data_IF_978150574863
#
_entry.id   IF_978150574863
#
_cell.length_a   1.000
_cell.length_b   1.000
_cell.length_c   1.000
_cell.angle_alpha   90.00
_cell.angle_beta   90.00
_cell.angle_gamma   90.00
#
_symmetry.space_group_name_H-M   'P 1'
#
loop_
_entity.id
_entity.type
_entity.pdbx_description
1 polymer ?
#
# COMPACT_ATOMS: atom_id res chain seq x y z
N UNK A 1 -2.94 2.31 -24.09
CA UNK A 1 -3.52 1.66 -22.43
C UNK A 1 -4.81 2.63 -22.42
N UNK A 2 -6.17 2.45 -22.60
CA UNK A 2 -7.55 2.68 -22.44
C UNK A 2 -7.44 2.76 -20.94
N UNK A 3 -7.78 3.56 -20.14
CA UNK A 3 -7.90 3.77 -18.70
C UNK A 3 -9.46 2.95 -18.65
N UNK A 4 -10.09 1.79 -18.12
CA UNK A 4 -11.22 1.70 -17.97
C UNK A 4 -12.16 2.68 -16.55
N UNK A 5 -12.80 3.52 -16.25
CA UNK A 5 -13.29 4.30 -15.51
C UNK A 5 -13.90 3.05 -14.35
N UNK A 6 -14.47 2.16 -14.51
CA UNK A 6 -14.70 1.39 -13.34
C UNK A 6 -13.81 0.33 -12.81
N UNK A 7 -12.56 0.06 -13.31
CA UNK A 7 -11.57 -0.71 -13.29
C UNK A 7 -10.80 -0.06 -11.62
N UNK A 8 -10.64 -0.47 -10.83
CA UNK A 8 -9.83 -0.49 -8.99
C UNK A 8 -8.02 -0.58 -9.48
N UNK A 9 -7.50 -0.08 -9.51
CA UNK A 9 -6.03 -0.32 -9.22
C UNK A 9 -5.81 -0.38 -7.93
N UNK A 10 -5.13 -1.65 -7.89
CA UNK A 10 -4.82 -1.47 -6.01
C UNK A 10 -3.31 -2.27 -6.32
N UNK A 11 -2.44 -1.05 -5.75
CA UNK A 11 -0.73 -1.02 -5.44
C UNK A 11 -0.61 -2.29 -4.67
N UNK A 12 0.21 -3.25 -4.37
CA UNK A 12 -0.27 -3.83 -3.23
C UNK A 12 1.40 -4.42 -2.77
N UNK A 13 2.04 -5.46 -1.96
CA UNK A 13 2.78 -5.51 -1.75
C UNK A 13 3.13 -5.53 0.06
N UNK A 14 4.28 -6.02 0.59
CA UNK A 14 4.79 -6.28 1.74
C UNK A 14 4.87 -4.56 2.13
N UNK A 15 5.17 -4.22 3.78
CA UNK A 15 5.02 -3.77 4.02
C UNK A 15 7.23 -3.08 3.36
N UNK A 16 7.71 -1.98 3.07
CA UNK A 16 8.67 -1.34 3.01
C UNK A 16 9.17 -2.05 1.35
N UNK A 17 8.21 -2.82 0.47
CA UNK A 17 8.74 -3.18 -0.94
C UNK A 17 8.51 -2.27 -1.54
N UNK A 18 8.17 -0.94 -1.06
CA UNK A 18 8.33 0.65 -2.64
C UNK A 18 6.53 0.65 -3.20
N UNK A 19 5.84 0.16 -2.30
CA UNK A 19 4.48 0.50 -2.51
C UNK A 19 4.11 2.01 -3.01
N UNK A 20 4.45 3.05 -1.93
CA UNK A 20 4.50 4.76 -1.86
C UNK A 20 5.40 4.92 -3.29
N UNK A 21 6.41 4.80 -3.62
CA UNK A 21 7.46 4.67 -4.76
C UNK A 21 6.23 4.38 -6.18
N UNK A 22 5.64 3.42 -6.39
CA UNK A 22 4.51 2.82 -7.17
C UNK A 22 3.57 3.72 -7.56
N UNK A 23 2.79 3.96 -6.36
CA UNK A 23 1.80 5.22 -5.92
C UNK A 23 2.23 6.96 -6.86
N UNK A 24 3.09 6.98 -6.19
CA UNK A 24 3.84 8.59 -6.55
C UNK A 24 4.13 8.30 -8.51
N UNK A 25 4.40 6.99 -8.86
CA UNK A 25 5.00 6.93 -10.51
C UNK A 25 3.31 6.83 -11.17
N UNK A 26 2.48 6.10 -10.75
CA UNK A 26 0.95 6.17 -11.10
C UNK A 26 0.33 7.92 -11.01
N UNK A 27 0.28 8.36 -9.77
CA UNK A 27 0.14 9.82 -10.19
C UNK A 27 0.85 10.48 -11.13
N UNK A 28 2.17 10.49 -10.91
CA UNK A 28 2.38 11.00 -12.19
C UNK A 28 2.62 10.50 -13.58
N UNK A 29 2.16 9.28 -13.79
CA UNK A 29 1.79 9.33 -15.00
C UNK A 29 0.16 9.65 -15.68
N UNK A 30 -0.82 10.07 -14.59
CA UNK A 30 -1.97 10.42 -14.44
C UNK A 30 -3.16 9.77 -13.96
N UNK A 31 -2.88 8.62 -13.13
CA UNK A 31 -3.55 7.75 -12.92
C UNK A 31 -4.17 8.52 -11.44
N UNK A 32 -5.32 8.51 -10.99
CA UNK A 32 -5.46 9.49 -10.04
C UNK A 32 -5.65 8.53 -9.10
N UNK A 33 -5.34 9.00 -7.40
CA UNK A 33 -4.47 8.48 -6.57
C UNK A 33 -5.75 8.25 -5.51
N UNK A 34 -6.35 7.31 -4.50
CA UNK A 34 -7.61 7.86 -3.12
C UNK A 34 -6.42 7.90 -2.68
N UNK A 35 -6.30 8.89 -1.94
CA UNK A 35 -5.45 8.89 -0.62
C UNK A 35 -5.95 10.27 0.35
N UNK A 36 -5.86 10.19 1.51
CA UNK A 36 -6.03 11.22 2.92
C UNK A 36 -5.60 12.07 2.97
N UNK A 37 -4.19 11.92 2.88
CA UNK A 37 -3.30 12.87 3.69
C UNK A 37 -2.97 12.69 5.09
N UNK A 38 -3.55 11.96 5.55
CA UNK A 38 -3.40 11.82 7.49
C UNK A 38 -1.97 11.47 7.42
N UNK A 39 -1.23 10.11 6.72
CA UNK A 39 0.11 10.25 7.05
C UNK A 39 1.30 10.72 6.49
N UNK A 40 1.84 12.11 6.89
CA UNK A 40 2.66 12.90 6.75
C UNK A 40 3.73 12.35 6.45
N UNK A 41 4.82 13.04 5.00
CA UNK A 41 6.03 12.62 5.10
C UNK A 41 7.01 12.85 6.54
N UNK A 42 7.62 11.90 6.07
CA UNK A 42 9.29 11.73 7.26
C UNK A 42 10.50 11.42 6.70
N UNK A 43 11.17 11.85 7.33
CA UNK A 43 12.94 11.04 7.31
C UNK A 43 12.81 9.81 5.46
N UNK A 44 12.17 9.01 6.88
CA UNK A 44 11.92 7.72 5.79
C UNK A 44 11.12 7.40 4.40
N UNK A 45 10.09 8.26 4.29
CA UNK A 45 9.15 8.83 3.11
C UNK A 45 9.20 9.97 2.81
N UNK A 46 10.43 10.65 2.23
CA UNK A 46 10.20 12.14 2.24
C UNK A 46 9.03 12.77 1.07
N UNK A 47 8.53 12.20 0.39
CA UNK A 47 7.38 12.32 -0.76
C UNK A 47 6.16 11.70 -0.33
N UNK A 48 6.03 11.19 1.01
CA UNK A 48 4.64 11.02 1.01
C UNK A 48 3.85 9.71 0.66
N UNK A 49 3.27 8.97 1.90
CA UNK A 49 2.86 7.62 2.14
C UNK A 49 1.59 7.01 1.06
N UNK A 50 1.18 8.39 0.60
CA UNK A 50 0.13 7.69 -0.33
C UNK A 50 -1.02 6.96 0.33
N UNK A 51 -1.54 6.80 1.46
CA UNK A 51 -2.07 6.48 2.19
C UNK A 51 -3.59 6.45 2.55
N UNK A 52 -4.29 5.77 2.27
CA UNK A 52 -6.06 5.72 2.98
C UNK A 52 -6.60 5.04 3.88
N UNK A 53 -6.67 5.44 5.10
CA UNK A 53 -7.16 4.93 6.07
C UNK A 53 -8.34 3.52 6.19
N UNK A 54 -9.57 4.19 5.41
CA UNK A 54 -10.52 3.03 5.48
C UNK A 54 -10.28 1.69 4.47
N UNK A 55 -8.80 1.84 3.54
CA UNK A 55 -8.26 -0.07 3.44
C UNK A 55 -8.35 -0.66 4.66
N UNK A 56 -7.74 -0.34 5.92
CA UNK A 56 -7.26 -1.06 6.65
C UNK A 56 -9.41 -1.91 7.32
N UNK A 57 -10.17 -0.98 7.13
CA UNK A 57 -11.50 -1.34 7.71
C UNK A 57 -12.26 -2.42 6.55
N UNK A 58 -11.80 -2.53 5.48
CA UNK A 58 -12.51 -3.50 4.14
C UNK A 58 -13.11 -4.77 4.58
N UNK A 59 -12.66 -5.45 5.67
CA UNK A 59 -13.55 -6.47 5.86
C UNK A 59 -15.08 -6.23 6.96
N UNK A 60 -14.83 -5.20 7.66
CA UNK A 60 -15.79 -4.90 8.46
C UNK A 60 -17.01 -3.59 7.44
N UNK A 61 -15.94 -3.13 6.79
CA UNK A 61 -16.96 -1.80 5.99
C UNK A 61 -15.82 -1.45 4.99
N UNK A 62 -16.58 -2.00 3.84
CA UNK A 62 -15.84 -1.83 2.28
C UNK A 62 -16.51 -0.59 1.92
N UNK A 63 -17.24 0.68 2.23
CA UNK A 63 -18.23 1.34 1.55
C UNK A 63 -17.31 2.31 0.51
N UNK A 64 -15.69 2.11 1.08
CA UNK A 64 -14.78 2.92 0.04
C UNK A 64 -14.83 2.62 -1.09
N UNK A 65 -14.75 1.16 -2.01
CA UNK A 65 -14.70 0.49 -3.23
C UNK A 65 -15.87 1.06 -4.01
N UNK A 66 -16.94 1.85 -3.43
CA UNK A 66 -18.03 2.39 -4.33
C UNK A 66 -17.11 3.80 -5.33
N UNK A 67 -16.36 4.38 -4.46
CA UNK A 67 -16.00 5.45 -5.05
C UNK A 67 -14.14 5.69 -5.34
N UNK A 68 -14.40 4.01 -5.70
CA UNK A 68 -12.74 3.83 -6.08
C UNK A 68 -12.34 3.55 -7.46
N UNK A 69 -13.69 3.59 -8.35
CA UNK A 69 -13.31 3.32 -9.98
C UNK A 69 -12.51 4.34 -10.91
N UNK A 70 -11.37 4.15 -11.39
CA UNK A 70 -10.80 4.57 -11.95
C UNK A 70 -9.44 5.46 -11.60
N UNK A 71 -9.24 4.76 -9.86
CA UNK A 71 -8.67 5.30 -9.26
C UNK A 71 -7.83 4.67 -8.54
N UNK A 72 -6.02 4.74 -8.41
CA UNK A 72 -5.15 3.56 -8.02
C UNK A 72 -5.48 4.26 -5.82
N UNK A 73 -5.02 2.55 -5.45
CA UNK A 73 -5.52 3.13 -4.28
C UNK A 73 -4.25 1.38 -3.78
N UNK A 74 -3.63 2.37 -2.22
CA UNK A 74 -2.35 1.56 -1.52
C UNK A 74 -2.98 0.59 -0.77
N UNK A 75 -2.76 -0.91 -0.57
CA UNK A 75 -3.34 -1.38 0.07
C UNK A 75 -2.16 -2.80 0.71
N UNK A 76 -1.78 -2.87 1.60
CA UNK A 76 -0.97 -3.72 2.52
C UNK A 76 -1.37 -4.88 1.62
N UNK A 77 -0.61 -6.49 1.33
CA UNK A 77 -1.09 -7.51 0.93
C UNK A 77 -2.16 -8.53 1.84
N UNK A 78 -1.86 -8.32 3.08
CA UNK A 78 -2.63 -9.36 3.90
C UNK A 78 -4.03 -9.34 3.83
N UNK A 79 -5.04 -7.60 3.44
CA UNK A 79 -5.83 -6.68 3.08
C UNK A 79 -6.68 -7.23 2.15
N UNK A 80 -5.83 -7.88 0.87
CA UNK A 80 -6.06 -7.76 -0.76
C UNK A 80 -7.51 -9.13 -0.12
N UNK A 81 -7.42 -10.35 0.47
CA UNK A 81 -8.12 -11.00 0.72
C UNK A 81 -9.81 -10.52 1.10
N UNK A 82 -9.58 -9.19 1.84
CA UNK A 82 -10.59 -8.82 2.47
C UNK A 82 -11.35 -8.05 1.22
N UNK A 83 -11.05 -7.71 0.44
CA UNK A 83 -11.45 -6.82 -0.59
C UNK A 83 -13.18 -7.37 -1.33
N UNK A 84 -14.21 -6.90 -1.51
CA UNK A 84 -15.45 -7.46 -1.59
C UNK A 84 -15.62 -8.17 -3.29
N UNK A 85 -16.31 -9.18 -3.87
CA UNK A 85 -16.62 -9.03 -4.97
C UNK A 85 -17.31 -8.36 -5.68
N UNK A 86 -17.36 -8.34 -6.80
CA UNK A 86 -18.57 -7.29 -8.17
C UNK A 86 -18.20 -6.12 -8.47
N UNK A 87 -16.81 -6.02 -8.21
CA UNK A 87 -15.50 -5.34 -8.68
C UNK A 87 -14.59 -5.29 -9.74
N UNK A 88 -13.73 -4.62 -10.48
CA UNK A 88 -12.78 -4.89 -11.42
C UNK A 88 -11.87 -4.43 -10.69
N UNK A 89 -10.86 -5.76 -10.41
CA UNK A 89 -9.63 -4.87 -9.81
C UNK A 89 -8.42 -5.55 -10.30
N UNK A 90 -7.76 -4.63 -10.55
CA UNK A 90 -5.83 -4.64 -11.15
C UNK A 90 -5.08 -4.67 -10.31
N UNK A 91 -4.40 -5.62 -10.06
CA UNK A 91 -3.78 -5.11 -8.57
C UNK A 91 -2.31 -5.11 -9.19
N UNK A 92 -1.46 -4.41 -8.64
CA UNK A 92 0.10 -4.31 -9.12
C UNK A 92 0.92 -4.70 -7.59
N UNK A 93 1.21 -5.85 -7.93
CA UNK A 93 1.77 -6.34 -6.56
C UNK A 93 3.46 -6.35 -6.57
N UNK A 94 3.76 -4.94 -5.44
CA UNK A 94 5.36 -4.76 -5.72
C UNK A 94 5.96 -6.34 -5.12
N UNK A 95 7.09 -6.58 -5.16
CA UNK A 95 8.05 -7.34 -5.13
C UNK A 95 9.93 -6.74 -4.71
N UNK A 96 10.00 -7.41 -3.53
CA UNK A 96 11.45 -7.28 -3.30
C UNK A 96 11.98 -8.28 -2.68
N UNK A 97 13.03 -8.30 -3.37
CA UNK A 97 14.13 -9.73 -1.86
C UNK A 97 13.59 -9.45 -0.58
N UNK A 98 13.68 -10.35 0.30
CA UNK A 98 12.84 -9.84 1.89
C UNK A 98 13.78 -9.99 2.70
N UNK A 99 14.91 -10.24 2.44
CA UNK A 99 16.57 -9.48 3.18
C UNK A 99 16.35 -7.93 3.36
N UNK A 100 16.73 -7.56 1.75
CA UNK A 100 16.37 -6.27 2.07
C UNK A 100 14.94 -5.09 2.33
N UNK A 101 14.21 -5.59 2.53
CA UNK A 101 12.90 -5.61 3.19
C UNK A 101 12.90 -5.53 4.79
N UNK A 102 13.99 -6.55 5.19
CA UNK A 102 13.72 -6.72 6.77
C UNK A 102 15.33 -5.46 6.86
N UNK A 103 15.86 -5.29 6.73
CA UNK A 103 17.26 -4.42 6.75
C UNK A 103 16.58 -3.54 6.43
N UNK A 104 15.87 -2.82 5.54
CA UNK A 104 14.74 -1.53 5.12
C UNK A 104 14.00 -1.74 6.68
N UNK A 105 13.37 -2.37 7.04
CA UNK A 105 12.43 -2.13 8.03
C UNK A 105 13.08 -1.71 9.38
N UNK A 106 14.06 -2.62 9.77
CA UNK A 106 14.84 -2.50 11.06
C UNK A 106 15.46 -1.17 11.31
N UNK A 107 15.95 -0.71 10.13
CA UNK A 107 16.24 0.95 10.19
C UNK A 107 15.36 1.91 9.94
N UNK A 108 14.32 1.38 9.87
CA UNK A 108 12.63 2.74 10.34
C UNK A 108 12.38 2.74 11.58
N UNK A 109 12.59 1.29 11.95
CA UNK A 109 12.54 1.21 13.59
C UNK A 109 13.43 1.84 14.47
N UNK A 110 14.54 1.78 13.95
CA UNK A 110 15.73 2.36 14.92
C UNK A 110 15.74 3.93 14.79
N UNK A 111 15.26 4.27 13.45
CA UNK A 111 14.96 5.54 13.49
C UNK A 111 13.84 6.33 14.49
N UNK A 112 12.82 5.71 14.98
CA UNK A 112 11.82 6.11 16.01
C UNK A 112 11.87 5.71 17.23
N UNK A 113 12.84 5.02 17.45
CA UNK A 113 13.11 4.50 18.88
C UNK A 113 12.57 3.09 19.03
N UNK A 114 11.96 2.98 17.78
CA UNK A 114 11.22 1.09 18.65
C UNK A 114 11.95 0.44 18.07
N UNK A 115 11.83 -0.74 19.05
CA UNK A 115 12.48 -2.02 19.47
C UNK A 115 12.51 -3.00 18.24
N UNK A 116 13.46 -3.47 17.99
CA UNK A 116 13.26 -4.37 17.00
C UNK A 116 12.83 -5.67 17.46
N UNK A 117 11.33 -6.31 16.92
CA UNK A 117 11.36 -7.46 17.36
C UNK A 117 11.51 -8.62 16.05
N UNK A 118 12.61 -9.39 16.83
CA UNK A 118 12.97 -10.50 15.36
C UNK A 118 11.54 -12.06 15.34
N UNK A 119 10.80 -11.73 15.89
CA UNK A 119 9.82 -12.64 16.01
C UNK A 119 8.91 -11.95 14.72
N UNK A 120 8.74 -10.71 14.72
CA UNK A 120 7.97 -10.21 13.94
C UNK A 120 8.36 -10.17 12.11
N UNK A 121 9.85 -9.93 12.37
CA UNK A 121 10.84 -10.45 11.01
C UNK A 121 10.25 -11.94 10.26
N UNK A 122 10.43 -13.03 11.33
CA UNK A 122 10.51 -14.62 11.13
C UNK A 122 9.18 -14.86 10.44
N UNK A 123 7.79 -13.64 11.59
CA UNK A 123 6.50 -14.39 10.80
C UNK A 123 6.22 -13.57 9.60
N UNK A 124 7.13 -12.58 8.56
CA UNK A 124 6.98 -11.95 7.38
C UNK A 124 7.88 -12.37 6.75
N UNK A 125 8.94 -13.33 6.93
CA UNK A 125 9.42 -14.73 6.27
C UNK A 125 9.10 -16.02 5.36
N UNK A 126 7.65 -16.18 5.87
CA UNK A 126 7.12 -17.26 5.92
C UNK A 126 6.06 -16.90 4.96
#
# INVERSE_FOLDING_TARGET
>A
MTLDPQEITIVSGLPRSGTSLMMRMLAAGGLPVLIDGLRKPDPDNPRGYYEFEPVKQTKSDPSWVAGAGGKAVKMVSRLLPDLPPGYRYRVVFMRRNLEEILASQQRMLLRKGIPHDPVADAEMAR
#
